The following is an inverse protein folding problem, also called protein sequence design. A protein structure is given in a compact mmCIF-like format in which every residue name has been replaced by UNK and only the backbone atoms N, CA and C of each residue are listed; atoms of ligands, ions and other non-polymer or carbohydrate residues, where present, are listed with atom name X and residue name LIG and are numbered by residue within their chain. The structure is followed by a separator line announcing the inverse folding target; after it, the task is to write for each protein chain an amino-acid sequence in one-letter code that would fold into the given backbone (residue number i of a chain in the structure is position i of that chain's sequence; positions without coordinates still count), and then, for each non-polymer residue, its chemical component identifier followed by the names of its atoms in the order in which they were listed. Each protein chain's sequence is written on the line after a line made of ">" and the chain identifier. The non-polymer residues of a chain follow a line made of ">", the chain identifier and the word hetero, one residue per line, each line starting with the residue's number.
data_IF_089324633991
#
_entry.id   IF_089324633991
#
_cell.length_a   1.000
_cell.length_b   1.000
_cell.length_c   1.000
_cell.angle_alpha   90.00
_cell.angle_beta   90.00
_cell.angle_gamma   90.00
#
_symmetry.space_group_name_H-M   'P 1'
#
loop_
_entity.id
_entity.type
_entity.pdbx_description
1 polymer ?
#
# COMPACT_ATOMS: atom_id res chain seq x y z
N UNK A 1 8.10 -34.39 16.54
CA UNK A 1 6.88 -34.17 16.22
C UNK A 1 6.64 -33.35 14.88
N UNK A 2 5.78 -33.65 13.43
CA UNK A 2 5.63 -32.70 12.52
C UNK A 2 4.85 -31.65 12.85
N UNK A 3 4.76 -30.45 11.95
CA UNK A 3 3.60 -29.89 12.22
C UNK A 3 2.62 -30.04 11.10
N UNK A 4 1.07 -30.02 11.93
CA UNK A 4 -0.50 -30.40 11.34
C UNK A 4 -0.88 -29.72 10.46
N UNK A 5 -0.98 -29.54 9.43
CA UNK A 5 -1.36 -28.26 8.31
C UNK A 5 -3.04 -29.01 7.92
N UNK A 6 -3.86 -28.21 7.59
CA UNK A 6 -5.36 -28.24 7.07
C UNK A 6 -5.51 -27.41 6.23
N UNK A 7 -6.17 -28.44 5.45
CA UNK A 7 -6.30 -27.63 3.83
C UNK A 7 -7.17 -27.78 3.32
N UNK A 8 -7.79 -27.22 2.65
CA UNK A 8 -9.17 -27.28 2.35
C UNK A 8 -9.02 -27.33 0.78
N UNK A 9 -9.24 -28.43 -0.09
CA UNK A 9 -9.26 -28.43 -1.50
C UNK A 9 -10.76 -27.38 -2.39
N UNK A 10 -10.18 -27.36 -3.86
CA UNK A 10 -11.48 -26.37 -4.24
C UNK A 10 -12.77 -26.49 -4.55
N UNK A 11 -12.69 -28.94 -4.21
CA UNK A 11 -14.13 -28.82 -4.15
C UNK A 11 -14.75 -29.03 -3.18
N UNK A 12 -13.93 -28.49 -1.79
CA UNK A 12 -14.65 -28.16 -0.58
C UNK A 12 -14.18 -29.04 0.46
N UNK A 13 -13.37 -30.09 0.11
CA UNK A 13 -12.86 -31.26 0.93
C UNK A 13 -11.84 -30.52 1.97
N UNK A 14 -11.79 -30.42 3.25
CA UNK A 14 -10.74 -30.31 3.95
C UNK A 14 -10.08 -31.50 4.01
N UNK A 15 -8.65 -31.64 4.78
CA UNK A 15 -7.74 -32.14 4.58
C UNK A 15 -6.78 -32.14 5.58
N UNK A 16 -6.82 -33.18 6.56
CA UNK A 16 -5.39 -32.98 7.34
C UNK A 16 -4.05 -33.31 7.07
N UNK A 17 -2.87 -33.00 7.11
CA UNK A 17 -1.62 -33.57 6.62
C UNK A 17 -0.49 -33.17 7.97
N UNK A 18 0.63 -34.22 8.48
CA UNK A 18 1.76 -34.27 8.98
C UNK A 18 2.43 -33.49 8.03
N UNK A 19 3.05 -32.39 8.17
CA UNK A 19 4.37 -32.10 7.55
C UNK A 19 5.90 -32.65 8.58
N UNK A 20 6.65 -33.48 8.48
CA UNK A 20 7.56 -33.25 8.96
C UNK A 20 8.96 -32.76 9.24
N UNK A 21 9.69 -32.75 9.77
CA UNK A 21 10.63 -32.00 10.36
C UNK A 21 11.51 -31.52 8.80
N UNK A 22 11.95 -32.44 8.09
CA UNK A 22 12.44 -32.25 6.68
C UNK A 22 11.86 -32.33 5.78
N UNK A 23 10.34 -32.16 5.46
CA UNK A 23 9.91 -31.84 4.40
C UNK A 23 10.41 -30.53 3.80
N UNK A 24 10.53 -30.81 2.45
CA UNK A 24 10.69 -29.16 1.44
C UNK A 24 9.72 -28.30 1.89
N UNK A 25 9.94 -26.85 1.70
CA UNK A 25 8.65 -25.94 1.41
C UNK A 25 9.52 -24.90 0.78
N UNK A 26 8.50 -24.80 0.04
CA UNK A 26 8.98 -23.12 -0.71
C UNK A 26 7.87 -22.29 -1.31
N UNK A 27 8.10 -21.39 -0.84
CA UNK A 27 7.23 -19.74 -0.85
C UNK A 27 7.82 -19.32 -2.46
N UNK A 28 6.44 -18.95 -3.08
CA UNK A 28 6.82 -18.53 -4.58
C UNK A 28 7.92 -18.89 -4.82
N UNK A 29 8.45 -19.99 -4.99
CA UNK A 29 9.20 -20.56 -6.20
C UNK A 29 10.87 -20.57 -5.47
N UNK A 30 10.84 -19.77 -3.64
CA UNK A 30 11.99 -19.85 -2.92
C UNK A 30 11.81 -20.98 -1.56
N UNK A 31 12.91 -21.46 -1.60
CA UNK A 31 12.94 -22.14 -0.02
C UNK A 31 12.96 -21.67 0.82
N UNK A 32 11.74 -21.82 1.66
CA UNK A 32 10.92 -20.53 3.12
C UNK A 32 11.02 -22.00 4.06
N UNK A 33 9.78 -21.65 4.89
CA UNK A 33 9.24 -22.56 6.59
C UNK A 33 7.70 -22.34 6.27
N UNK A 34 7.01 -22.77 6.75
CA UNK A 34 5.84 -23.20 7.46
C UNK A 34 5.10 -21.78 7.65
N UNK A 35 6.02 -21.12 8.50
CA UNK A 35 5.96 -20.18 9.46
C UNK A 35 5.67 -18.97 8.11
N UNK A 36 6.40 -18.97 6.93
CA UNK A 36 5.76 -18.29 5.75
C UNK A 36 4.69 -18.33 5.11
N UNK A 37 3.19 -18.86 5.69
CA UNK A 37 2.76 -18.70 4.66
C UNK A 37 1.25 -18.17 5.69
N UNK A 38 -0.05 -17.74 4.91
CA UNK A 38 -1.50 -17.25 5.49
C UNK A 38 -2.21 -18.04 5.21
N UNK A 39 -3.56 -18.13 6.36
CA UNK A 39 -4.63 -18.56 6.11
C UNK A 39 -5.18 -17.93 4.63
N UNK A 40 -5.61 -18.96 3.48
CA UNK A 40 -6.25 -18.47 1.92
C UNK A 40 -5.35 -18.21 0.79
N UNK A 41 -3.80 -18.82 1.08
CA UNK A 41 -2.76 -19.04 0.61
C UNK A 41 -2.96 -20.95 0.07
N UNK A 42 -2.72 -20.34 -1.29
CA UNK A 42 -2.70 -21.77 -2.24
C UNK A 42 -1.78 -22.38 -2.03
N UNK A 43 -1.97 -23.98 -1.88
CA UNK A 43 -0.76 -24.26 -1.60
C UNK A 43 -0.94 -26.09 -2.19
N UNK A 44 0.60 -26.10 -3.03
CA UNK A 44 0.34 -27.92 -3.57
C UNK A 44 1.46 -28.56 -3.14
N UNK A 45 0.59 -30.12 -2.44
CA UNK A 45 1.02 -30.38 -1.84
C UNK A 45 1.80 -31.83 -2.62
N UNK A 46 3.00 -32.40 -2.48
CA UNK A 46 3.28 -33.77 -2.40
C UNK A 46 3.38 -35.06 -1.24
N UNK A 47 2.39 -35.89 -1.24
CA UNK A 47 2.29 -37.19 -0.49
C UNK A 47 3.07 -37.78 -0.82
N UNK A 48 3.57 -38.38 0.55
CA UNK A 48 4.03 -40.17 0.34
C UNK A 48 2.81 -41.18 -0.10
N UNK A 49 3.12 -42.06 -1.15
CA UNK A 49 2.51 -42.76 -1.64
C UNK A 49 1.92 -44.23 -0.49
N UNK A 50 2.58 -44.04 0.86
CA UNK A 50 2.04 -44.76 2.09
C UNK A 50 0.84 -44.50 2.80
N UNK A 51 0.50 -45.91 3.65
CA UNK A 51 -0.61 -45.07 4.38
C UNK A 51 -0.59 -43.94 5.26
N UNK A 52 0.44 -43.19 5.48
CA UNK A 52 0.89 -42.16 6.75
C UNK A 52 0.13 -40.67 6.35
N UNK A 53 -0.01 -40.66 4.97
CA UNK A 53 -0.75 -39.13 4.38
C UNK A 53 0.84 -38.24 5.13
N UNK A 54 1.96 -38.56 4.94
CA UNK A 54 2.80 -37.77 5.26
C UNK A 54 3.61 -36.95 3.82
N UNK A 55 3.42 -35.67 4.17
CA UNK A 55 3.74 -34.42 3.13
C UNK A 55 5.43 -34.90 3.17
N UNK A 56 5.54 -34.87 1.43
CA UNK A 56 6.99 -35.05 1.09
C UNK A 56 7.94 -33.96 0.84
N UNK A 57 6.94 -32.71 -0.09
CA UNK A 57 7.01 -30.87 -0.03
C UNK A 57 5.09 -30.54 0.03
N UNK A 58 5.89 -28.80 0.14
CA UNK A 58 4.96 -28.08 0.02
C UNK A 58 4.98 -27.23 -1.01
N UNK A 59 4.72 -26.90 -1.80
CA UNK A 59 4.95 -25.31 -2.73
C UNK A 59 4.07 -24.45 -2.22
N UNK A 60 3.42 -23.03 -1.87
CA UNK A 60 2.91 -22.23 -1.44
C UNK A 60 3.17 -21.20 -2.01
N UNK A 61 2.06 -20.39 -2.88
CA UNK A 61 1.87 -19.51 -3.68
C UNK A 61 0.96 -18.63 -2.66
N UNK A 62 1.63 -17.28 -2.42
CA UNK A 62 1.22 -16.51 -1.51
C UNK A 62 -0.47 -15.84 -2.09
N UNK A 63 -1.44 -15.38 -1.97
CA UNK A 63 -2.41 -15.08 -2.20
C UNK A 63 -2.09 -12.99 -2.03
N UNK A 64 -2.17 -12.20 -3.03
CA UNK A 64 -1.50 -10.72 -3.03
C UNK A 64 -2.69 -9.89 -3.24
N UNK A 65 -2.81 -9.27 -2.37
CA UNK A 65 -4.25 -8.16 -3.09
C UNK A 65 -3.54 -6.61 -2.29
N UNK A 66 -3.94 -5.33 -2.51
CA UNK A 66 -3.56 -4.03 -2.34
C UNK A 66 -5.25 -3.58 -2.69
N UNK A 67 -5.11 -3.09 -1.09
CA UNK A 67 -6.33 -1.75 -0.72
C UNK A 67 -5.42 -0.65 -0.32
N UNK A 68 -6.79 0.39 -0.83
CA UNK A 68 -5.81 1.80 -0.20
C UNK A 68 -7.15 2.55 0.63
N UNK A 69 -6.45 3.37 1.28
CA UNK A 69 -7.60 4.55 1.89
C UNK A 69 -6.81 5.22 2.78
N UNK A 70 -7.49 6.07 3.60
CA UNK A 70 -7.76 7.02 5.09
C UNK A 70 -6.91 6.17 6.09
N UNK A 71 -6.04 6.21 6.52
CA UNK A 71 -6.22 5.58 8.15
C UNK A 71 -6.98 6.47 8.96
N UNK A 72 -8.25 5.61 9.88
CA UNK A 72 -9.13 5.86 10.02
C UNK A 72 -8.38 5.51 11.80
N UNK A 73 -7.69 4.71 12.32
CA UNK A 73 -7.24 3.74 13.20
C UNK A 73 -6.29 2.87 13.20
N UNK A 74 -5.52 2.44 14.03
CA UNK A 74 -4.98 1.28 14.21
C UNK A 74 -5.07 1.30 15.85
N UNK A 75 -4.57 -0.05 16.40
CA UNK A 75 -4.45 -0.92 17.20
C UNK A 75 -2.94 -1.38 16.96
N UNK A 76 -2.05 -1.13 18.47
CA UNK A 76 -0.85 -1.49 18.52
C UNK A 76 -0.79 -2.14 19.77
N UNK A 77 -0.66 -3.69 19.94
CA UNK A 77 -1.11 -4.31 21.53
C UNK A 77 0.12 -5.83 21.08
N UNK A 78 0.66 -6.19 22.18
CA UNK A 78 1.60 -6.92 22.01
C UNK A 78 1.50 -8.32 21.42
N UNK A 79 0.08 -8.68 21.38
CA UNK A 79 -0.62 -9.95 20.73
C UNK A 79 -1.87 -9.31 19.49
N UNK A 80 -1.85 -8.40 19.33
CA UNK A 80 -2.72 -8.20 18.14
C UNK A 80 -2.43 -6.42 17.46
N UNK A 81 -2.12 -6.64 16.28
CA UNK A 81 -1.47 -5.75 15.74
C UNK A 81 -3.01 -4.99 15.04
N UNK A 82 -3.76 -4.12 14.35
CA UNK A 82 -4.62 -3.79 13.30
C UNK A 82 -4.84 -2.73 12.64
N UNK A 83 -5.32 -2.38 11.73
CA UNK A 83 -5.38 -0.80 10.98
C UNK A 83 -6.64 -1.04 10.50
N UNK A 84 -7.29 0.59 10.40
CA UNK A 84 -8.88 0.16 10.01
C UNK A 84 -8.69 1.73 8.99
N UNK A 85 -8.90 1.16 7.65
CA UNK A 85 -8.70 2.10 6.81
C UNK A 85 -10.14 2.62 6.21
N UNK A 86 -10.48 3.64 5.74
CA UNK A 86 -11.31 4.52 5.29
C UNK A 86 -11.37 4.23 3.40
N UNK A 87 -11.70 3.68 2.75
CA UNK A 87 -11.96 3.67 1.26
C UNK A 87 -12.42 5.38 1.16
N UNK A 88 -11.88 6.20 0.23
CA UNK A 88 -12.16 7.58 0.23
C UNK A 88 -13.24 7.23 -1.24
N UNK A 89 -13.38 6.73 -2.01
CA UNK A 89 -14.51 6.61 -3.10
C UNK A 89 -15.68 6.21 -2.23
N UNK A 90 -15.77 5.06 -1.22
CA UNK A 90 -16.97 4.82 -0.81
C UNK A 90 -17.67 5.24 0.55
N UNK A 91 -16.47 5.96 1.02
CA UNK A 91 -16.19 5.87 2.69
C UNK A 91 -16.37 5.08 3.70
N UNK A 92 -16.29 3.70 3.52
CA UNK A 92 -16.57 2.54 4.03
C UNK A 92 -15.25 1.93 4.48
N UNK A 93 -15.46 2.48 6.03
CA UNK A 93 -14.14 1.53 6.75
C UNK A 93 -14.20 0.38 7.02
N UNK A 94 -12.76 -0.23 7.04
CA UNK A 94 -12.65 -1.79 7.14
C UNK A 94 -11.20 -1.97 8.04
N UNK A 95 -11.34 -2.90 8.47
CA UNK A 95 -10.45 -3.02 9.95
C UNK A 95 -9.76 -4.89 9.06
N UNK A 96 -8.24 -4.73 9.25
CA UNK A 96 -7.46 -5.45 8.71
C UNK A 96 -6.36 -5.80 10.00
N UNK A 97 -5.93 -7.31 10.19
CA UNK A 97 -5.04 -7.93 11.51
C UNK A 97 -3.45 -7.68 10.47
N UNK A 98 -2.64 -6.90 11.06
CA UNK A 98 -1.22 -6.69 10.41
C UNK A 98 -0.49 -7.97 10.98
N UNK A 99 -0.04 -8.91 10.29
CA UNK A 99 1.11 -9.48 10.30
C UNK A 99 2.42 -9.22 11.44
N UNK A 100 2.83 -9.74 12.38
CA UNK A 100 3.76 -9.76 13.10
C UNK A 100 5.46 -9.57 12.55
N UNK A 101 5.10 -9.58 11.26
CA UNK A 101 6.16 -9.50 10.07
C UNK A 101 5.99 -8.62 9.17
N UNK A 102 4.55 -7.89 9.14
CA UNK A 102 4.77 -6.87 8.18
C UNK A 102 6.14 -5.64 8.23
N UNK A 103 6.27 -5.02 7.31
CA UNK A 103 6.85 -4.02 6.79
C UNK A 103 6.23 -2.81 7.04
N UNK A 104 6.14 -1.91 7.67
CA UNK A 104 5.83 -0.73 7.80
C UNK A 104 6.11 0.41 7.66
N UNK A 105 6.02 1.29 6.72
CA UNK A 105 6.61 2.87 6.08
C UNK A 105 5.75 3.55 5.86
N UNK A 106 6.24 4.94 6.60
CA UNK A 106 5.76 6.25 6.29
C UNK A 106 6.77 7.01 5.57
N UNK A 107 6.28 7.49 4.25
CA UNK A 107 7.19 8.46 3.36
C UNK A 107 8.12 7.89 2.31
N UNK A 108 8.24 6.47 2.63
CA UNK A 108 9.39 5.62 2.17
C UNK A 108 10.48 4.97 3.11
N UNK A 109 10.04 5.82 4.65
CA UNK A 109 11.16 4.91 5.80
C UNK A 109 10.62 3.87 6.72
N UNK A 110 11.17 3.36 6.58
CA UNK A 110 10.58 2.21 7.87
C UNK A 110 10.79 2.79 9.46
N UNK A 111 9.22 2.40 9.62
CA UNK A 111 8.85 2.46 11.17
C UNK A 111 8.11 1.97 12.27
N UNK A 112 7.97 1.98 13.12
CA UNK A 112 7.05 1.21 14.28
C UNK A 112 5.74 1.81 13.82
N UNK A 113 4.68 0.77 13.57
CA UNK A 113 3.17 0.78 13.66
C UNK A 113 2.55 1.71 14.50
N UNK A 114 3.49 2.18 16.10
CA UNK A 114 3.01 3.40 16.96
C UNK A 114 3.68 4.71 16.31
N UNK A 115 4.30 4.75 15.57
CA UNK A 115 4.20 6.07 14.86
C UNK A 115 3.99 6.63 13.33
N UNK A 116 3.25 5.55 12.93
CA UNK A 116 1.75 6.11 12.36
C UNK A 116 0.97 6.67 12.38
N UNK A 117 0.98 8.18 11.44
CA UNK A 117 -0.34 9.18 11.81
C UNK A 117 -1.37 8.94 11.18
N UNK A 118 -2.38 9.21 11.93
CA UNK A 118 -3.87 9.26 11.25
C UNK A 118 -4.45 9.95 10.44
N UNK A 119 -5.26 9.77 9.50
CA UNK A 119 -5.33 10.39 8.19
C UNK A 119 -4.49 10.54 7.28
N UNK A 120 -3.22 9.66 7.47
CA UNK A 120 -2.43 9.32 6.16
C UNK A 120 -3.13 8.55 4.92
N UNK A 121 -2.46 8.53 4.02
CA UNK A 121 -2.89 7.99 2.82
C UNK A 121 -2.26 6.62 3.24
N UNK A 122 -2.97 5.48 3.12
CA UNK A 122 -1.95 4.24 2.99
C UNK A 122 -2.45 3.44 1.80
N UNK A 123 -1.58 2.41 1.19
CA UNK A 123 -1.50 1.13 0.53
C UNK A 123 -1.11 0.01 1.24
N UNK A 124 -1.93 -0.67 2.13
CA UNK A 124 -2.19 -1.94 2.22
C UNK A 124 -1.74 -3.59 0.86
N UNK A 125 -0.38 -4.35 1.14
CA UNK A 125 -0.40 -5.60 0.83
C UNK A 125 -1.06 -6.23 1.67
N UNK A 126 -1.78 -7.51 0.90
CA UNK A 126 -2.90 -8.06 1.72
C UNK A 126 -2.30 -9.39 1.82
N UNK A 127 -1.99 -10.23 2.22
CA UNK A 127 -2.04 -12.15 1.88
C UNK A 127 -3.25 -12.63 2.13
N UNK A 128 -2.91 -13.75 1.79
CA UNK A 128 -3.87 -14.75 2.18
C UNK A 128 -4.89 -14.46 3.41
N UNK A 129 -6.45 -14.56 3.34
CA UNK A 129 -7.05 -14.07 4.98
C UNK A 129 -6.97 -12.86 5.34
N UNK A 130 -6.67 -11.78 4.45
CA UNK A 130 -6.52 -10.58 4.69
C UNK A 130 -5.84 -9.69 5.67
N UNK A 131 -4.50 -10.52 5.69
CA UNK A 131 -3.93 -10.12 6.74
C UNK A 131 -2.68 -9.12 6.08
N UNK A 132 -2.42 -7.72 6.26
CA UNK A 132 -1.44 -6.93 6.23
C UNK A 132 -0.05 -7.38 6.56
N UNK A 133 0.84 -7.45 5.04
CA UNK A 133 2.16 -8.05 4.86
C UNK A 133 3.33 -6.67 4.76
N UNK A 134 2.24 -5.80 4.22
CA UNK A 134 3.07 -4.24 3.92
C UNK A 134 1.90 -3.32 4.17
N UNK A 135 1.97 -2.27 4.99
CA UNK A 135 1.86 -0.99 5.23
C UNK A 135 2.71 0.42 4.41
N UNK A 136 2.14 0.98 3.33
CA UNK A 136 3.38 1.82 2.79
C UNK A 136 2.13 3.05 3.00
N UNK A 137 2.53 4.31 3.82
CA UNK A 137 1.87 5.40 4.45
C UNK A 137 2.35 6.65 3.68
N UNK A 138 1.81 7.50 3.58
CA UNK A 138 2.08 9.01 2.95
C UNK A 138 1.42 9.95 3.98
N UNK A 139 1.51 11.45 4.40
CA UNK A 139 0.98 12.24 4.82
C UNK A 139 -0.28 12.31 4.04
N UNK A 140 -1.47 12.51 4.84
CA UNK A 140 -2.88 12.65 4.33
C UNK A 140 -2.69 13.80 3.51
N UNK A 141 -2.26 15.24 4.00
CA UNK A 141 -2.19 16.42 3.28
C UNK A 141 -0.52 16.75 3.24
N UNK A 142 -0.18 17.29 2.40
CA UNK A 142 0.94 18.05 2.32
C UNK A 142 0.79 19.58 1.18
N UNK A 143 1.58 20.37 1.37
CA UNK A 143 1.47 21.72 0.86
C UNK A 143 3.17 22.05 0.16
N UNK A 144 3.36 22.22 -1.07
CA UNK A 144 4.64 22.83 -1.47
C UNK A 144 4.55 23.86 -1.87
N UNK A 145 5.25 24.59 -1.72
CA UNK A 145 5.78 26.55 -2.05
C UNK A 145 6.77 26.20 -2.77
N UNK A 146 6.99 27.12 -4.22
CA UNK A 146 7.91 26.86 -4.95
C UNK A 146 7.16 27.99 -6.56
N UNK A 147 8.16 27.95 -7.37
CA UNK A 147 8.22 28.61 -8.63
C UNK A 147 7.91 27.23 -9.75
N UNK A 148 7.22 27.49 -10.46
CA UNK A 148 6.91 26.01 -11.58
C UNK A 148 8.06 26.68 -12.47
N UNK A 149 8.85 25.73 -12.86
CA UNK A 149 9.88 25.24 -13.82
C UNK A 149 9.14 24.86 -14.95
N UNK A 150 8.14 23.82 -14.88
CA UNK A 150 7.55 23.47 -16.05
C UNK A 150 6.33 22.31 -16.02
N UNK A 151 5.48 22.67 -17.17
CA UNK A 151 4.41 21.85 -17.12
C UNK A 151 4.60 21.10 -18.30
N UNK A 152 4.18 20.38 -17.92
CA UNK A 152 4.46 18.56 -18.97
C UNK A 152 3.61 18.13 -19.42
N UNK A 153 2.64 18.33 -20.75
CA UNK A 153 1.16 17.97 -21.07
C UNK A 153 1.61 16.26 -21.67
N UNK A 154 0.88 15.41 -21.40
CA UNK A 154 1.26 14.40 -21.51
C UNK A 154 0.23 13.33 -21.03
N UNK A 155 0.51 11.84 -20.61
CA UNK A 155 0.25 11.07 -20.15
C UNK A 155 0.77 10.12 -19.26
N UNK A 156 1.26 10.65 -17.80
CA UNK A 156 0.72 11.65 -17.07
C UNK A 156 0.55 13.47 -17.53
N UNK A 157 0.14 13.92 -17.39
CA UNK A 157 0.83 15.79 -17.49
C UNK A 157 1.29 15.70 -15.80
N UNK A 158 2.21 16.88 -16.32
CA UNK A 158 3.06 16.92 -14.55
C UNK A 158 3.42 17.93 -14.39
N UNK A 159 3.64 18.46 -13.06
CA UNK A 159 3.81 19.78 -12.74
C UNK A 159 5.36 19.79 -12.56
N UNK A 160 6.46 20.66 -12.81
CA UNK A 160 7.45 20.79 -11.86
C UNK A 160 7.87 21.76 -11.07
N UNK A 161 7.50 22.37 -9.75
CA UNK A 161 7.77 23.15 -8.95
C UNK A 161 8.92 23.03 -8.61
N UNK A 162 10.28 24.22 -8.80
CA UNK A 162 11.38 24.57 -7.75
C UNK A 162 11.18 24.98 -6.55
N UNK A 163 11.74 24.38 -5.18
CA UNK A 163 11.18 24.58 -3.97
C UNK A 163 12.60 25.92 -3.56
N UNK A 164 12.69 26.45 -2.32
CA UNK A 164 13.03 27.61 -1.87
C UNK A 164 14.56 26.98 -1.61
N UNK A 165 14.80 25.33 -1.49
CA UNK A 165 16.28 25.16 -1.46
C UNK A 165 16.77 23.99 -2.37
N UNK A 166 15.91 25.19 -3.87
CA UNK A 166 16.66 24.59 -5.50
C UNK A 166 16.43 23.03 -5.45
N UNK A 167 15.77 22.36 -4.73
CA UNK A 167 15.44 21.29 -5.07
C UNK A 167 13.80 21.38 -6.19
N UNK A 168 14.17 20.34 -7.16
CA UNK A 168 12.92 19.78 -8.34
C UNK A 168 12.13 19.12 -7.51
N UNK A 169 10.70 19.37 -7.51
CA UNK A 169 10.13 18.69 -7.33
C UNK A 169 8.57 18.45 -8.14
N UNK A 170 8.20 16.99 -8.48
CA UNK A 170 7.39 16.63 -9.60
C UNK A 170 5.89 16.37 -8.81
N UNK A 171 4.77 16.49 -9.64
CA UNK A 171 3.78 16.55 -9.20
C UNK A 171 2.77 16.09 -10.56
N UNK A 172 2.32 14.67 -10.51
CA UNK A 172 1.41 14.54 -11.60
C UNK A 172 -0.12 14.80 -11.50
N UNK A 173 -0.94 15.71 -12.37
CA UNK A 173 -1.84 16.22 -12.48
C UNK A 173 -2.79 15.15 -13.37
N UNK A 174 -3.91 14.82 -12.73
CA UNK A 174 -5.26 13.89 -13.03
C UNK A 174 -6.03 14.60 -13.73
N UNK A 175 -5.92 14.66 -15.37
CA UNK A 175 -6.50 15.92 -16.55
C UNK A 175 -8.10 15.48 -16.29
N UNK A 176 -8.85 14.08 -15.86
CA UNK A 176 -10.14 13.70 -15.71
C UNK A 176 -10.26 14.15 -14.51
N UNK A 177 -9.89 14.51 -13.14
CA UNK A 177 -10.44 15.30 -12.15
C UNK A 177 -9.34 16.25 -11.58
N UNK A 178 -9.36 17.13 -12.76
CA UNK A 178 -8.50 18.15 -12.08
C UNK A 178 -8.26 19.21 -10.96
N UNK A 179 -7.20 19.04 -10.41
CA UNK A 179 -7.61 20.18 -9.44
C UNK A 179 -8.15 21.40 -9.22
N UNK A 180 -8.59 22.39 -7.85
CA UNK A 180 -9.01 23.73 -8.10
C UNK A 180 -8.10 24.40 -8.26
N UNK A 181 -7.93 25.25 -9.27
CA UNK A 181 -7.16 25.96 -9.82
C UNK A 181 -6.88 27.76 -9.50
N UNK A 182 -6.24 28.41 -8.78
CA UNK A 182 -6.28 29.45 -8.39
C UNK A 182 -5.13 30.55 -8.91
N UNK A 183 -5.46 31.50 -9.38
CA UNK A 183 -4.50 32.55 -9.74
C UNK A 183 -5.16 34.02 -9.15
N UNK A 184 -3.92 34.55 -8.34
CA UNK A 184 -4.22 35.46 -7.53
C UNK A 184 -5.48 35.80 -6.73
N UNK A 185 -5.88 34.57 -5.57
CA UNK A 185 -7.09 34.02 -5.43
C UNK A 185 -8.10 33.63 -5.94
N UNK A 186 -8.35 34.06 -7.74
CA UNK A 186 -9.55 33.89 -8.30
C UNK A 186 -9.57 32.51 -9.17
N UNK A 187 -10.56 31.68 -9.22
CA UNK A 187 -10.66 30.61 -10.19
C UNK A 187 -9.96 30.88 -11.35
N UNK A 188 -9.32 29.59 -11.63
CA UNK A 188 -8.27 29.78 -12.86
C UNK A 188 -8.36 28.58 -13.54
N UNK A 189 -7.58 28.04 -14.54
CA UNK A 189 -7.61 26.76 -15.45
C UNK A 189 -5.75 26.61 -15.50
N UNK A 190 -5.93 25.66 -16.18
CA UNK A 190 -4.22 24.81 -15.81
C UNK A 190 -3.50 25.27 -17.46
N UNK A 191 -4.28 26.02 -18.31
CA UNK A 191 -3.71 26.81 -19.32
C UNK A 191 -3.51 28.41 -19.12
N UNK A 192 -3.65 28.57 -18.24
CA UNK A 192 -3.58 30.18 -17.54
C UNK A 192 -2.29 29.96 -16.69
N UNK A 193 -1.80 28.81 -15.92
CA UNK A 193 -0.56 28.69 -15.57
C UNK A 193 0.62 28.58 -15.94
N UNK A 194 1.38 29.46 -15.60
CA UNK A 194 3.19 29.91 -16.49
C UNK A 194 4.15 29.81 -15.81
N UNK A 195 5.40 28.93 -16.71
CA UNK A 195 6.33 29.04 -16.07
C UNK A 195 7.10 30.55 -15.48
N UNK A 196 7.62 30.05 -14.67
CA UNK A 196 7.83 31.55 -13.72
C UNK A 196 6.81 32.02 -12.58
N UNK A 197 5.31 31.27 -12.31
CA UNK A 197 4.70 31.57 -11.75
C UNK A 197 4.79 31.25 -10.41
N UNK A 198 4.85 31.70 -9.02
CA UNK A 198 5.10 30.73 -7.55
C UNK A 198 3.66 30.40 -7.83
N UNK A 199 3.78 29.19 -7.48
CA UNK A 199 2.74 28.12 -6.55
C UNK A 199 2.83 27.39 -5.21
N UNK A 200 1.42 27.43 -4.71
CA UNK A 200 1.44 26.20 -3.12
C UNK A 200 0.43 25.39 -3.99
N UNK A 201 1.48 24.13 -3.82
CA UNK A 201 0.58 22.74 -4.37
C UNK A 201 -0.15 22.37 -3.19
N UNK A 202 -1.14 22.06 -3.09
CA UNK A 202 -1.87 21.25 -2.32
C UNK A 202 -1.80 19.55 -2.18
N UNK A 203 -1.40 18.83 -2.02
CA UNK A 203 -1.51 17.07 -2.07
C UNK A 203 -2.42 16.68 -0.93
N UNK A 204 -3.50 15.66 -1.14
CA UNK A 204 -4.22 15.06 -0.63
C UNK A 204 -4.23 13.86 -0.81
N UNK A 205 -4.19 12.75 -0.11
CA UNK A 205 -4.04 11.72 -0.26
C UNK A 205 -3.67 11.37 -1.50
N UNK A 206 -2.14 11.72 -1.46
CA UNK A 206 -0.94 11.24 -2.69
C UNK A 206 -1.80 12.29 -4.04
N UNK A 207 -2.89 12.85 -3.88
CA UNK A 207 -3.32 13.39 -4.77
C UNK A 207 -3.47 15.09 -4.68
N UNK A 208 -3.00 15.64 -6.43
CA UNK A 208 -2.88 17.19 -5.96
C UNK A 208 -4.09 17.91 -6.21
N UNK A 209 -5.08 18.43 -5.37
CA UNK A 209 -5.87 19.16 -5.33
C UNK A 209 -6.15 20.03 -5.43
N UNK A 210 -5.09 21.08 -4.83
CA UNK A 210 -5.32 22.77 -5.36
C UNK A 210 -4.20 23.20 -5.83
N UNK A 211 -4.02 23.91 -6.66
CA UNK A 211 -3.05 24.79 -7.14
C UNK A 211 -3.06 26.78 -7.21
N UNK A 212 -2.36 27.08 -6.21
CA UNK A 212 -2.65 28.65 -6.06
C UNK A 212 -1.38 29.04 -6.63
N UNK A 213 -1.47 29.84 -7.80
CA UNK A 213 -0.63 30.87 -8.06
C UNK A 213 -0.68 32.10 -8.40
N UNK A 214 0.12 32.78 -8.10
CA UNK A 214 0.65 33.97 -8.37
C UNK A 214 1.78 34.36 -9.66
N UNK A 215 1.27 35.35 -10.32
CA UNK A 215 1.88 35.38 -11.36
C UNK A 215 3.69 35.98 -10.96
N UNK A 216 4.81 35.68 -11.91
CA UNK A 216 6.10 36.65 -11.74
C UNK A 216 5.52 37.86 -12.17
N UNK A 217 6.13 38.75 -11.64
CA UNK A 217 5.82 40.70 -11.20
C UNK A 217 6.79 40.61 -12.32
#
# INVERSE_FOLDING_TARGET
>A
GGQRLQVSAFNGETRRYTLPAGAGVTVNGVVGTVSDRYEGDYVSLRVSNDEANELVSMAVDTVTDYVQGSVKSFTYAKDQNDITLTNLSTGKSTTYDISSKAAIRFNGEDIALKELERNSFATLQLSGGDVVTLLDAYPGSTTTEGVIESITYGTPTTLAVKTANDSVMTFELDLTDLPAIYRDGKSSSLDKIKSGDTVVVTVRYNKVTTLETTPQS
#
